data_IF_721784840342
#
_entry.id   IF_721784840342
#
_cell.length_a   1.000
_cell.length_b   1.000
_cell.length_c   1.000
_cell.angle_alpha   90.00
_cell.angle_beta   90.00
_cell.angle_gamma   90.00
#
_symmetry.space_group_name_H-M   'P 1'
#
loop_
_entity.id
_entity.type
_entity.pdbx_description
1 polymer ?
#
# COMPACT_ATOMS: atom_id res chain seq x y z
N UNK A 1 22.09 49.87 -17.87
CA UNK A 1 21.06 48.67 -18.07
C UNK A 1 22.00 47.32 -17.31
N UNK A 2 21.86 46.93 -15.64
CA UNK A 2 22.44 45.58 -15.25
C UNK A 2 22.17 44.94 -16.13
N UNK A 3 22.73 43.59 -15.95
CA UNK A 3 22.74 42.54 -16.32
C UNK A 3 21.35 41.86 -16.52
N UNK A 4 21.41 41.93 -15.22
CA UNK A 4 19.78 41.28 -15.18
C UNK A 4 18.93 42.27 -15.16
N UNK A 5 18.66 43.33 -15.56
CA UNK A 5 17.96 44.37 -16.35
C UNK A 5 17.28 44.25 -17.29
N UNK A 6 18.55 43.84 -18.64
CA UNK A 6 18.42 43.60 -19.89
C UNK A 6 17.55 41.73 -19.41
N UNK A 7 18.10 40.70 -18.95
CA UNK A 7 17.27 39.99 -19.07
C UNK A 7 15.94 39.66 -18.73
N UNK A 8 15.69 40.74 -17.48
CA UNK A 8 14.15 40.78 -17.61
C UNK A 8 12.83 41.55 -18.48
N UNK A 9 14.19 41.71 -19.15
CA UNK A 9 13.10 42.82 -20.14
C UNK A 9 12.91 41.42 -21.35
N UNK A 10 13.19 40.33 -21.04
CA UNK A 10 12.98 39.40 -22.67
C UNK A 10 12.07 38.28 -22.10
N UNK A 11 11.36 38.84 -20.79
CA UNK A 11 9.92 37.57 -20.23
C UNK A 11 8.94 37.65 -21.26
N UNK A 12 7.75 37.20 -21.90
CA UNK A 12 7.06 37.39 -22.32
C UNK A 12 6.05 37.94 -21.94
N UNK A 13 4.84 38.99 -21.78
CA UNK A 13 3.76 38.87 -21.42
C UNK A 13 3.05 38.50 -21.25
N UNK A 14 2.21 37.94 -20.06
CA UNK A 14 1.36 36.33 -20.03
C UNK A 14 0.02 36.38 -20.59
N UNK A 15 -0.59 37.94 -22.22
CA UNK A 15 -1.50 37.34 -22.37
C UNK A 15 -0.76 37.37 -24.19
N UNK A 16 0.15 37.50 -24.03
CA UNK A 16 0.71 37.49 -25.82
C UNK A 16 1.19 36.11 -25.65
N UNK A 17 1.35 35.20 -24.65
CA UNK A 17 1.53 33.92 -24.64
C UNK A 17 0.02 33.18 -24.79
N UNK A 18 -0.87 33.87 -24.30
CA UNK A 18 -2.21 33.17 -24.06
C UNK A 18 -2.78 33.29 -25.25
N UNK A 19 -3.12 34.48 -25.96
CA UNK A 19 -3.59 34.42 -27.03
C UNK A 19 -3.21 33.77 -27.95
N UNK A 20 -1.58 33.36 -28.43
CA UNK A 20 -0.98 32.14 -28.94
C UNK A 20 -1.77 31.15 -29.01
N UNK A 21 -1.38 30.84 -27.55
CA UNK A 21 -2.11 29.11 -27.40
C UNK A 21 -4.02 29.17 -28.01
N UNK A 22 -4.43 30.41 -27.51
CA UNK A 22 -6.25 30.29 -27.80
C UNK A 22 -5.86 30.35 -29.31
N UNK A 23 -5.26 30.84 -29.88
CA UNK A 23 -5.49 30.63 -31.81
C UNK A 23 -4.86 29.26 -32.17
N UNK A 24 -4.35 28.19 -31.29
CA UNK A 24 -3.89 27.19 -31.70
C UNK A 24 -5.07 26.08 -31.91
N UNK A 25 -4.98 25.47 -33.36
CA UNK A 25 -6.43 24.60 -33.72
C UNK A 25 -6.77 23.52 -32.67
N UNK A 26 -5.82 23.63 -31.83
CA UNK A 26 -5.90 22.21 -30.92
C UNK A 26 -5.72 22.43 -29.48
N UNK A 27 -6.36 23.63 -29.06
CA UNK A 27 -6.15 24.60 -27.54
C UNK A 27 -7.10 24.24 -27.02
N UNK A 28 -6.96 22.71 -26.16
CA UNK A 28 -8.24 22.12 -25.31
C UNK A 28 -7.98 22.64 -23.85
N UNK A 29 -7.26 23.36 -23.23
CA UNK A 29 -6.94 24.05 -21.89
C UNK A 29 -7.76 25.10 -21.40
N UNK A 30 -8.67 24.32 -20.10
CA UNK A 30 -9.28 25.83 -19.89
C UNK A 30 -8.42 26.94 -19.34
N UNK A 31 -9.31 28.36 -19.96
CA UNK A 31 -8.37 29.39 -19.77
C UNK A 31 -7.68 29.82 -18.52
N UNK A 32 -8.57 29.47 -17.11
CA UNK A 32 -7.74 29.79 -15.70
C UNK A 32 -6.64 28.85 -16.07
N UNK A 33 -6.46 27.63 -15.96
CA UNK A 33 -5.35 27.01 -15.60
C UNK A 33 -3.86 27.08 -16.52
N UNK A 34 -4.62 27.62 -17.89
CA UNK A 34 -3.26 28.37 -18.68
C UNK A 34 -2.70 29.76 -18.22
N UNK A 35 -3.59 30.30 -17.83
CA UNK A 35 -3.14 31.65 -17.09
C UNK A 35 -2.52 31.70 -15.63
N UNK A 36 -2.82 30.41 -15.12
CA UNK A 36 -2.29 29.85 -14.45
C UNK A 36 -0.60 29.68 -14.38
N UNK A 37 -0.52 28.65 -15.14
CA UNK A 37 0.80 28.19 -15.69
C UNK A 37 1.87 29.03 -16.35
N UNK A 38 1.44 29.56 -17.17
CA UNK A 38 1.81 31.28 -18.08
C UNK A 38 2.70 31.62 -16.77
N UNK A 39 1.53 32.43 -16.00
CA UNK A 39 2.34 33.41 -15.19
C UNK A 39 3.19 32.67 -14.38
N UNK A 40 2.75 31.19 -13.66
CA UNK A 40 3.67 30.52 -13.11
C UNK A 40 5.17 30.46 -13.35
N UNK A 41 5.25 30.12 -14.80
CA UNK A 41 6.49 29.55 -15.37
C UNK A 41 7.06 31.16 -15.96
N UNK A 42 6.53 32.08 -16.23
CA UNK A 42 7.29 33.74 -16.66
C UNK A 42 7.52 34.06 -14.80
N UNK A 43 6.84 33.74 -14.00
CA UNK A 43 7.63 34.35 -12.61
C UNK A 43 8.65 33.30 -12.13
N UNK A 44 8.88 31.75 -12.61
CA UNK A 44 9.63 31.42 -12.01
C UNK A 44 11.56 31.24 -12.75
N UNK A 45 11.27 31.97 -13.64
CA UNK A 45 12.03 32.11 -14.83
C UNK A 45 12.62 33.73 -14.41
N UNK A 46 11.45 34.56 -13.44
CA UNK A 46 11.83 35.80 -13.43
C UNK A 46 12.91 35.41 -11.80
N UNK A 47 12.33 35.00 -11.10
CA UNK A 47 13.23 34.32 -9.73
C UNK A 47 14.65 33.78 -9.83
N UNK A 48 14.77 32.93 -11.26
CA UNK A 48 15.86 32.62 -11.70
C UNK A 48 16.71 33.85 -11.63
N UNK A 49 16.47 34.59 -12.69
CA UNK A 49 17.10 36.13 -13.40
C UNK A 49 17.44 36.85 -11.82
N UNK A 50 16.63 37.06 -10.88
CA UNK A 50 16.73 37.78 -9.61
C UNK A 50 18.16 36.95 -8.75
N UNK A 51 17.79 35.91 -9.17
CA UNK A 51 19.21 35.21 -8.10
C UNK A 51 20.56 35.07 -8.97
N UNK A 52 20.35 35.77 -9.82
CA UNK A 52 21.91 35.68 -10.32
C UNK A 52 21.95 34.45 -11.84
N UNK A 53 21.19 33.48 -12.16
CA UNK A 53 21.32 32.17 -12.59
C UNK A 53 21.31 32.80 -13.94
N UNK A 54 21.90 32.12 -14.76
CA UNK A 54 21.74 31.86 -16.19
C UNK A 54 20.77 31.86 -16.65
N UNK A 55 19.79 32.39 -17.31
CA UNK A 55 18.45 32.28 -17.97
C UNK A 55 18.55 32.08 -19.91
N UNK A 56 18.43 31.32 -20.50
CA UNK A 56 18.60 31.74 -22.21
C UNK A 56 17.57 32.43 -22.74
N UNK A 57 18.16 33.20 -23.35
CA UNK A 57 16.82 34.13 -24.14
C UNK A 57 16.05 33.05 -25.01
N UNK A 58 14.81 33.09 -24.91
CA UNK A 58 14.00 32.39 -25.42
C UNK A 58 13.17 33.02 -26.52
N UNK A 59 13.22 32.21 -27.64
CA UNK A 59 12.18 32.57 -28.90
C UNK A 59 10.47 32.59 -28.29
N UNK A 60 9.64 33.15 -29.01
CA UNK A 60 8.03 32.81 -28.61
C UNK A 60 7.94 31.69 -28.63
N UNK A 61 8.13 30.65 -29.94
CA UNK A 61 8.23 29.35 -29.76
C UNK A 61 8.66 28.09 -28.92
N UNK A 62 9.51 28.57 -28.03
CA UNK A 62 10.21 28.19 -27.03
C UNK A 62 9.35 28.19 -25.49
N UNK A 63 8.86 29.34 -25.69
CA UNK A 63 8.26 29.72 -24.62
C UNK A 63 7.33 28.97 -24.96
N UNK A 64 6.08 29.05 -26.29
CA UNK A 64 5.01 28.37 -25.92
C UNK A 64 5.17 26.96 -26.12
N UNK A 65 6.41 26.20 -26.53
CA UNK A 65 6.65 24.71 -25.87
C UNK A 65 6.63 24.67 -24.52
N UNK A 66 7.49 25.54 -24.06
CA UNK A 66 7.78 25.01 -22.45
C UNK A 66 6.59 25.42 -21.43
N UNK A 67 5.44 26.61 -21.83
CA UNK A 67 4.18 26.61 -21.21
C UNK A 67 3.27 25.37 -21.87
N UNK A 68 3.71 24.35 -22.74
CA UNK A 68 2.59 23.89 -23.36
C UNK A 68 2.80 22.43 -22.50
N UNK A 69 4.53 22.26 -22.27
CA UNK A 69 4.69 21.14 -21.46
C UNK A 69 4.68 21.64 -19.74
N UNK A 70 4.32 22.37 -19.12
CA UNK A 70 4.28 22.55 -18.33
C UNK A 70 2.13 23.09 -17.58
N UNK A 71 1.45 23.31 -18.92
CA UNK A 71 -0.04 22.52 -19.25
C UNK A 71 0.23 21.37 -18.92
N UNK A 72 0.58 20.60 -19.80
CA UNK A 72 1.01 19.04 -19.94
C UNK A 72 0.92 18.13 -18.18
N UNK A 73 1.87 18.80 -17.32
CA UNK A 73 2.75 18.41 -16.61
C UNK A 73 1.22 18.73 -15.43
N UNK A 74 0.64 20.19 -15.79
CA UNK A 74 -0.20 20.19 -14.56
C UNK A 74 -1.78 19.32 -14.66
N UNK A 75 -1.63 19.56 -16.23
CA UNK A 75 -3.37 18.08 -16.29
C UNK A 75 -3.11 16.90 -15.99
N UNK A 76 -2.25 16.75 -15.76
CA UNK A 76 -1.40 15.11 -15.29
C UNK A 76 -1.98 14.94 -13.55
N UNK A 77 -3.10 13.73 -13.23
CA UNK A 77 -2.98 13.41 -12.31
C UNK A 77 -1.90 13.16 -11.48
N UNK A 78 -2.13 13.86 -10.11
CA UNK A 78 -1.22 13.36 -8.57
C UNK A 78 -0.90 12.14 -8.68
N UNK A 79 -2.09 11.68 -8.60
CA UNK A 79 -2.01 9.71 -8.48
C UNK A 79 -1.75 9.42 -9.85
N UNK A 80 -0.70 8.71 -9.60
CA UNK A 80 -0.44 7.94 -11.14
C UNK A 80 -0.25 6.36 -11.15
N UNK A 81 -0.90 5.90 -12.48
CA UNK A 81 -0.28 4.68 -12.23
C UNK A 81 1.23 4.47 -12.72
N UNK A 82 1.53 2.96 -11.84
CA UNK A 82 3.35 3.02 -11.71
C UNK A 82 3.29 1.77 -12.41
N UNK A 83 4.39 1.19 -13.01
CA UNK A 83 4.66 -0.32 -12.69
C UNK A 83 6.15 -0.48 -11.97
N UNK A 84 5.85 -1.50 -11.19
CA UNK A 84 6.42 -1.89 -9.90
C UNK A 84 7.32 -2.73 -10.56
N UNK A 85 8.73 -2.30 -10.51
CA UNK A 85 10.17 -3.33 -10.91
C UNK A 85 10.44 -3.20 -9.68
N UNK A 86 10.39 -3.09 -8.28
CA UNK A 86 10.85 -3.28 -7.06
C UNK A 86 10.93 -4.69 -6.31
N UNK A 87 9.99 -5.81 -7.04
CA UNK A 87 10.00 -6.88 -6.40
C UNK A 87 9.62 -6.84 -4.83
N UNK A 88 8.84 -6.08 -4.30
CA UNK A 88 8.11 -5.71 -3.08
C UNK A 88 7.14 -6.00 -3.62
N UNK A 89 6.19 -7.11 -3.14
CA UNK A 89 4.55 -7.08 -3.27
C UNK A 89 3.67 -6.58 -2.86
N UNK A 90 4.00 -6.54 -1.48
CA UNK A 90 3.00 -5.47 -0.23
C UNK A 90 4.06 -4.25 -0.17
N UNK A 91 3.94 -3.27 -1.07
CA UNK A 91 4.96 -2.06 -1.29
C UNK A 91 4.17 -0.92 -0.07
N UNK A 92 4.35 0.01 0.48
CA UNK A 92 3.89 0.25 1.49
C UNK A 92 3.41 1.96 0.35
N UNK A 93 4.67 2.10 -0.15
CA UNK A 93 4.95 3.70 -0.72
C UNK A 93 4.28 3.26 -1.84
N UNK A 94 3.71 2.53 -2.45
CA UNK A 94 2.80 2.14 -3.40
C UNK A 94 1.42 1.59 -3.78
N UNK A 95 1.44 1.43 -2.66
CA UNK A 95 -0.52 1.19 -2.49
C UNK A 95 -0.44 -0.26 -2.07
N UNK A 96 0.36 -0.49 -1.69
CA UNK A 96 0.02 -2.24 -1.16
C UNK A 96 -0.20 -2.95 -1.39
N UNK A 97 -1.27 -3.85 -1.84
CA UNK A 97 -2.19 -4.96 -2.82
C UNK A 97 -3.08 -4.06 -3.56
N UNK A 98 -2.84 -4.82 -4.94
CA UNK A 98 -3.53 -4.71 -6.01
C UNK A 98 -5.04 -5.09 -6.04
N UNK A 99 -5.68 -4.29 -6.11
CA UNK A 99 -7.45 -5.07 -6.65
C UNK A 99 -7.19 -5.68 -7.61
N UNK A 100 -8.22 -6.90 -7.68
CA UNK A 100 -8.43 -7.96 -9.00
C UNK A 100 -9.30 -7.00 -9.87
N UNK A 101 -9.02 -7.78 -10.77
CA UNK A 101 -10.48 -7.06 -12.28
C UNK A 101 -12.11 -7.25 -11.53
N UNK A 102 -11.98 -8.53 -10.81
CA UNK A 102 -13.59 -8.44 -10.46
C UNK A 102 -13.96 -7.13 -9.39
N UNK A 103 -12.58 -6.84 -8.42
CA UNK A 103 -13.12 -5.78 -7.39
C UNK A 103 -12.90 -4.49 -8.19
N UNK A 104 -12.20 -3.88 -8.91
CA UNK A 104 -12.73 -2.88 -10.01
C UNK A 104 -13.73 -2.57 -10.68
N UNK A 105 -14.03 -3.81 -11.66
CA UNK A 105 -15.64 -4.03 -11.89
C UNK A 105 -16.88 -3.84 -10.06
N UNK A 106 -16.48 -4.12 -9.32
CA UNK A 106 -17.52 -3.93 -8.01
C UNK A 106 -17.70 -2.55 -8.13
N UNK A 107 -16.18 -2.35 -7.56
CA UNK A 107 -16.20 -0.16 -7.69
C UNK A 107 -16.88 0.76 -8.85
N UNK A 108 -17.08 0.16 -9.76
CA UNK A 108 -17.23 0.69 -10.73
C UNK A 108 -18.95 0.55 -10.86
N UNK A 109 -19.46 -0.84 -10.42
CA UNK A 109 -20.87 -0.31 -10.06
C UNK A 109 -21.22 0.67 -9.04
N UNK A 110 -20.69 0.48 -7.71
CA UNK A 110 -20.40 0.99 -6.49
C UNK A 110 -20.67 2.58 -6.48
N UNK A 111 -20.02 2.86 -8.07
CA UNK A 111 -19.79 4.63 -7.86
C UNK A 111 -20.49 4.99 -8.90
N UNK A 112 -21.25 4.04 -9.78
CA UNK A 112 -21.86 4.74 -10.92
C UNK A 112 -22.93 4.08 -10.75
N UNK A 113 -23.90 3.85 -9.83
CA UNK A 113 -25.01 3.32 -9.57
C UNK A 113 -25.61 3.53 -7.74
N UNK A 114 -27.06 3.88 -7.58
CA UNK A 114 -27.43 3.31 -6.33
C UNK A 114 -26.93 2.29 -5.69
N UNK A 115 -27.39 1.92 -4.68
CA UNK A 115 -26.86 -0.08 -4.25
C UNK A 115 -27.74 0.18 -2.81
N UNK A 116 -28.12 -0.75 -2.53
CA UNK A 116 -28.34 -1.19 -1.32
C UNK A 116 -27.43 -1.18 0.05
N UNK A 117 -26.96 -0.81 0.32
CA UNK A 117 -25.72 -0.14 1.17
C UNK A 117 -26.40 -0.55 2.15
N UNK A 118 -27.52 0.47 2.76
CA UNK A 118 -27.70 0.59 4.12
C UNK A 118 -29.31 0.42 4.01
N UNK A 119 -29.98 -0.70 2.92
CA UNK A 119 -31.60 -0.92 2.26
C UNK A 119 -31.31 -2.10 2.17
N UNK A 120 -32.30 -3.36 3.44
CA UNK A 120 -32.82 -4.48 3.62
C UNK A 120 -33.90 -4.29 2.39
N UNK A 121 -33.12 -5.53 1.36
CA UNK A 121 -34.38 -5.65 0.12
C UNK A 121 -35.36 -6.58 0.24
N UNK A 122 -35.21 -7.08 1.67
CA UNK A 122 -36.30 -8.39 1.76
C UNK A 122 -37.14 -7.40 2.75
N UNK A 123 -36.94 -6.95 3.89
CA UNK A 123 -37.91 -5.96 4.21
C UNK A 123 -38.51 -4.70 3.88
N UNK A 124 -37.48 -4.42 2.84
CA UNK A 124 -37.43 -2.32 2.53
C UNK A 124 -37.33 -1.34 3.71
N UNK A 125 -36.50 -1.81 4.66
CA UNK A 125 -36.51 -0.69 5.61
C UNK A 125 -34.58 -0.46 5.72
N UNK A 126 -33.99 0.58 6.62
CA UNK A 126 -32.96 0.51 6.80
C UNK A 126 -31.96 -0.36 7.40
N UNK A 127 -31.27 -1.12 6.51
CA UNK A 127 -30.47 -1.89 6.88
C UNK A 127 -28.52 -1.15 7.75
N UNK A 128 -27.78 -2.64 8.11
CA UNK A 128 -26.67 -2.14 8.24
C UNK A 128 -25.77 -2.72 6.77
N UNK A 129 -25.04 -1.48 6.75
CA UNK A 129 -23.67 -2.07 5.83
C UNK A 129 -23.15 -3.33 6.38
N UNK A 130 -22.62 -3.62 7.37
CA UNK A 130 -22.04 -4.63 7.77
C UNK A 130 -22.26 -5.71 7.28
N UNK A 131 -23.33 -6.17 7.44
CA UNK A 131 -24.20 -7.42 7.36
C UNK A 131 -24.07 -7.85 5.46
N UNK A 132 -23.21 -6.74 5.04
CA UNK A 132 -22.97 -7.14 3.17
C UNK A 132 -21.77 -7.97 3.35
N UNK A 133 -21.12 -7.90 4.73
CA UNK A 133 -19.65 -8.93 4.58
C UNK A 133 -19.11 -9.35 5.83
N UNK A 134 -20.16 -9.45 7.02
CA UNK A 134 -19.90 -10.09 7.85
C UNK A 134 -20.20 -11.50 7.90
N UNK A 135 -21.13 -11.62 7.50
CA UNK A 135 -21.60 -13.63 7.16
C UNK A 135 -20.11 -14.48 6.45
N UNK A 136 -19.68 -13.71 5.57
CA UNK A 136 -18.51 -13.85 4.86
C UNK A 136 -17.22 -13.87 5.50
N UNK A 137 -17.18 -13.14 6.29
CA UNK A 137 -16.03 -12.88 6.90
C UNK A 137 -15.98 -13.94 8.35
N UNK A 138 -17.03 -14.30 8.99
CA UNK A 138 -17.25 -15.06 9.77
C UNK A 138 -17.07 -17.23 9.12
N UNK A 139 -17.66 -16.76 8.39
CA UNK A 139 -17.36 -18.48 7.18
C UNK A 139 -15.82 -18.27 7.10
N UNK A 140 -15.11 -17.23 6.41
CA UNK A 140 -14.12 -17.72 6.37
C UNK A 140 -13.11 -17.71 7.62
N UNK A 141 -13.41 -16.94 8.75
CA UNK A 141 -12.37 -17.03 10.11
C UNK A 141 -13.10 -18.04 10.99
N UNK A 142 -14.36 -18.58 11.22
CA UNK A 142 -14.23 -19.44 12.19
C UNK A 142 -14.95 -18.98 13.42
N UNK A 143 -15.10 -17.24 13.68
CA UNK A 143 -15.58 -16.35 13.81
C UNK A 143 -17.31 -16.26 14.16
N UNK A 144 -17.48 -15.85 15.29
CA UNK A 144 -19.19 -15.66 15.39
C UNK A 144 -19.80 -14.78 14.92
N UNK A 145 -18.97 -13.43 14.94
CA UNK A 145 -19.60 -12.03 14.50
C UNK A 145 -18.32 -11.91 14.09
N UNK A 146 -18.50 -10.66 13.27
CA UNK A 146 -17.59 -9.65 12.50
C UNK A 146 -17.84 -8.25 12.76
N UNK A 147 -17.16 -7.37 12.56
CA UNK A 147 -17.19 -5.49 11.80
C UNK A 147 -15.78 -5.09 11.16
N UNK A 148 -16.27 -3.89 10.21
CA UNK A 148 -15.32 -3.91 9.39
C UNK A 148 -15.10 -1.93 9.72
N UNK A 149 -13.74 -1.55 10.26
CA UNK A 149 -14.13 -0.17 9.95
C UNK A 149 -12.64 -0.07 8.65
N UNK A 150 -12.22 1.44 8.84
CA UNK A 150 -11.51 2.06 8.04
C UNK A 150 -10.11 1.70 7.75
N UNK A 151 -9.32 1.12 8.67
CA UNK A 151 -7.88 0.58 8.51
C UNK A 151 -7.93 -0.33 10.44
N UNK A 152 -6.47 -1.05 9.78
CA UNK A 152 -6.21 -1.88 11.36
C UNK A 152 -5.74 -1.15 12.26
N UNK A 153 -5.63 0.03 11.99
CA UNK A 153 -5.17 0.49 12.94
C UNK A 153 -6.38 1.16 13.97
N UNK A 154 -7.31 2.00 13.56
CA UNK A 154 -8.47 2.07 13.68
C UNK A 154 -9.22 0.83 14.34
N UNK A 155 -9.06 0.05 13.49
CA UNK A 155 -9.88 -1.54 14.44
C UNK A 155 -9.35 -1.79 15.72
N UNK A 156 -7.82 -1.44 15.94
CA UNK A 156 -6.87 -1.75 17.52
C UNK A 156 -7.71 -0.70 18.33
N UNK A 157 -7.87 0.71 17.89
CA UNK A 157 -8.18 1.78 18.60
C UNK A 157 -10.05 1.62 19.03
N UNK A 158 -10.43 1.23 18.12
CA UNK A 158 -12.18 0.86 18.45
C UNK A 158 -11.95 -0.34 19.76
N UNK A 159 -11.29 -1.26 18.92
CA UNK A 159 -11.46 -2.45 20.27
C UNK A 159 -10.95 -2.09 21.40
N UNK A 160 -9.70 -1.44 21.72
CA UNK A 160 -9.33 -0.79 23.35
C UNK A 160 -9.69 -0.15 23.90
N UNK A 161 -10.53 1.27 23.25
CA UNK A 161 -11.61 1.98 23.55
C UNK A 161 -12.97 1.48 24.35
N UNK A 162 -13.50 0.01 23.47
CA UNK A 162 -14.33 -0.34 23.73
C UNK A 162 -14.25 -0.88 24.66
N UNK A 163 -13.24 -2.28 24.87
CA UNK A 163 -12.63 -3.22 25.99
C UNK A 163 -11.99 -2.73 27.60
N UNK A 164 -11.42 -1.82 27.47
CA UNK A 164 -10.45 -1.36 28.10
C UNK A 164 -9.80 0.18 28.34
N UNK A 165 -11.31 0.93 28.01
CA UNK A 165 -11.29 2.84 28.61
C UNK A 165 -11.25 3.10 30.21
N UNK A 166 -10.24 4.06 30.16
CA UNK A 166 -9.90 4.06 31.72
C UNK A 166 -9.22 2.95 32.11
N UNK A 167 -8.98 1.63 31.76
CA UNK A 167 -8.37 0.35 32.79
C UNK A 167 -6.80 -0.08 31.87
N UNK A 168 -6.26 -1.07 32.82
CA UNK A 168 -5.33 -1.28 32.24
C UNK A 168 -5.47 -2.51 31.39
N UNK A 169 -4.02 -2.55 30.21
CA UNK A 169 -3.78 -3.46 29.02
C UNK A 169 -2.41 -4.03 29.21
N UNK A 170 -2.05 -4.93 29.10
CA UNK A 170 -0.93 -5.82 29.31
C UNK A 170 -0.06 -6.37 27.83
N UNK A 171 0.41 -5.83 28.10
CA UNK A 171 1.73 -6.25 26.69
C UNK A 171 2.96 -6.63 26.42
N UNK A 172 3.49 -7.31 25.69
CA UNK A 172 5.17 -7.78 25.83
C UNK A 172 5.45 -6.20 25.46
N UNK A 173 6.59 -5.93 25.62
CA UNK A 173 7.57 -5.06 25.40
C UNK A 173 7.86 -5.09 24.31
N UNK A 174 8.32 -6.24 23.88
CA UNK A 174 8.86 -7.02 22.58
C UNK A 174 7.79 -6.50 21.29
N UNK A 175 6.52 -6.38 21.96
CA UNK A 175 5.54 -6.01 20.69
C UNK A 175 5.09 -4.69 20.70
N UNK A 176 5.78 -3.67 21.48
CA UNK A 176 5.63 -2.55 21.18
C UNK A 176 5.70 -2.02 20.16
N UNK A 177 4.95 -2.32 18.90
CA UNK A 177 5.72 -1.70 17.23
C UNK A 177 5.69 -0.44 16.70
N UNK A 178 5.95 -0.01 16.35
CA UNK A 178 5.95 0.98 15.02
C UNK A 178 5.67 0.35 13.63
N UNK A 179 4.83 0.95 13.04
CA UNK A 179 4.18 0.51 11.74
C UNK A 179 4.40 1.85 10.72
N UNK A 180 4.93 1.84 9.61
CA UNK A 180 4.72 2.77 8.48
C UNK A 180 4.80 4.30 9.26
N UNK A 181 5.79 4.30 9.97
CA UNK A 181 6.09 5.45 10.66
C UNK A 181 5.52 6.66 11.26
N UNK A 182 3.88 6.12 11.48
CA UNK A 182 3.19 6.78 12.38
C UNK A 182 1.99 6.28 13.17
N UNK A 183 1.99 4.86 12.86
CA UNK A 183 1.46 4.52 13.96
C UNK A 183 1.96 3.33 14.65
N UNK A 184 1.95 3.43 16.15
CA UNK A 184 2.62 2.94 17.67
C UNK A 184 1.78 2.28 18.35
N UNK A 185 2.09 1.70 18.34
CA UNK A 185 1.05 0.87 19.76
C UNK A 185 0.91 1.17 21.12
N UNK A 186 2.11 2.04 21.59
CA UNK A 186 2.10 3.01 22.70
C UNK A 186 0.72 3.99 22.01
N UNK A 187 1.03 4.81 21.19
CA UNK A 187 0.65 6.25 21.24
C UNK A 187 -1.03 6.15 20.68
N UNK A 188 -1.53 4.81 20.16
CA UNK A 188 -2.87 4.08 20.13
C UNK A 188 -3.08 3.69 21.48
N UNK A 189 -2.86 3.02 22.07
CA UNK A 189 -3.24 2.56 23.40
C UNK A 189 -3.28 4.04 24.36
N UNK A 190 -3.01 4.78 24.09
CA UNK A 190 -2.72 5.84 24.96
C UNK A 190 -4.29 6.78 24.85
N UNK A 191 -4.39 6.72 23.26
CA UNK A 191 -5.43 7.57 22.53
C UNK A 191 -7.08 6.73 22.65
N UNK A 192 -6.75 5.58 22.95
CA UNK A 192 -8.18 4.86 23.23
C UNK A 192 -8.41 5.02 25.01
N UNK A 193 -8.03 5.66 25.39
CA UNK A 193 -8.19 5.30 27.31
C UNK A 193 -7.90 4.62 27.40
N UNK A 194 -6.39 3.40 27.07
CA UNK A 194 -6.33 2.07 27.85
C UNK A 194 -4.69 3.21 28.44
N UNK A 195 -4.54 2.58 30.00
CA UNK A 195 -3.05 2.15 30.61
C UNK A 195 -2.46 1.29 30.22
N UNK A 196 -1.24 1.16 29.35
CA UNK A 196 -0.36 0.55 28.74
C UNK A 196 0.02 0.27 30.06
N UNK A 197 0.21 -1.51 30.22
CA UNK A 197 0.91 -1.79 31.27
C UNK A 197 2.32 -3.12 30.42
N UNK A 198 3.34 -2.12 30.22
CA UNK A 198 4.67 -3.38 29.51
C UNK A 198 4.95 -4.68 30.17
N UNK A 199 5.32 -5.63 29.87
CA UNK A 199 6.27 -6.65 30.47
C UNK A 199 6.61 -7.71 29.56
N UNK A 200 7.60 -8.23 30.29
CA UNK A 200 8.66 -8.91 29.87
C UNK A 200 9.81 -7.87 29.40
N UNK A 201 11.03 -8.43 28.54
CA UNK A 201 11.89 -7.90 28.02
C UNK A 201 11.73 -7.94 26.57
N UNK A 202 12.94 -7.28 25.28
CA UNK A 202 12.22 -7.10 23.97
C UNK A 202 12.03 -8.33 23.46
N UNK A 203 13.23 -9.30 24.28
CA UNK A 203 13.86 -10.29 22.95
C UNK A 203 12.81 -11.83 23.64
N UNK A 204 12.39 -11.74 24.71
CA UNK A 204 12.04 -12.83 25.68
C UNK A 204 10.75 -12.37 26.84
N UNK A 205 9.74 -12.65 26.39
CA UNK A 205 8.55 -12.49 27.37
C UNK A 205 7.99 -13.84 27.69
N UNK A 206 7.48 -14.33 28.82
CA UNK A 206 7.16 -15.48 29.47
C UNK A 206 5.74 -15.07 29.99
N UNK A 207 4.86 -16.32 29.71
CA UNK A 207 3.32 -16.21 30.84
C UNK A 207 3.70 -15.57 32.51
N UNK A 208 4.94 -16.11 32.93
CA UNK A 208 4.69 -15.71 34.40
C UNK A 208 4.68 -13.50 34.23
N UNK A 209 5.69 -13.17 33.10
CA UNK A 209 5.63 -12.12 33.42
C UNK A 209 4.33 -11.23 33.21
N UNK A 210 3.27 -12.27 32.54
CA UNK A 210 1.75 -11.07 32.52
C UNK A 210 1.38 -11.69 33.95
N UNK A 211 1.53 -12.51 34.07
CA UNK A 211 0.58 -12.87 35.53
C UNK A 211 0.30 -12.19 36.44
N UNK A 212 2.40 -11.83 36.76
CA UNK A 212 2.39 -11.02 37.88
C UNK A 212 2.02 -9.63 37.91
N UNK A 213 1.94 -8.95 36.44
CA UNK A 213 1.37 -7.94 36.15
C UNK A 213 -0.05 -7.45 35.99
N UNK A 214 -1.37 -8.35 36.77
CA UNK A 214 -2.49 -8.57 36.81
C UNK A 214 -2.38 -7.94 37.81
N UNK A 215 -3.46 -6.72 37.48
CA UNK A 215 -4.09 -6.06 38.60
C UNK A 215 -6.01 -6.03 38.85
N UNK A 216 -6.50 -5.59 39.94
CA UNK A 216 -7.77 -5.08 39.94
C UNK A 216 -8.20 -4.36 39.10
N UNK A 217 -7.50 -3.17 38.25
CA UNK A 217 -7.39 -2.41 36.94
C UNK A 217 -7.28 -3.02 35.82
N UNK A 218 -6.73 -4.63 35.90
CA UNK A 218 -6.67 -4.86 34.73
C UNK A 218 -8.24 -5.49 33.60
N UNK A 219 -8.30 -5.34 32.56
CA UNK A 219 -8.90 -5.76 31.78
C UNK A 219 -8.95 -6.56 30.34
N UNK A 220 -7.65 -6.66 29.82
CA UNK A 220 -7.24 -6.93 28.77
C UNK A 220 -5.82 -7.28 28.51
N UNK A 221 -5.91 -8.68 28.35
CA UNK A 221 -4.37 -9.17 27.60
C UNK A 221 -4.40 -8.81 26.03
N UNK A 222 -3.08 -7.92 26.01
CA UNK A 222 -2.81 -7.78 24.24
C UNK A 222 -1.54 -8.21 23.62
N UNK A 223 -1.79 -8.97 22.39
CA UNK A 223 -0.70 -10.02 21.75
C UNK A 223 -0.66 -8.96 20.41
N UNK A 224 0.59 -8.22 20.44
CA UNK A 224 0.64 -7.84 18.88
C UNK A 224 1.81 -8.60 18.00
N UNK A 225 1.51 -8.84 16.97
CA UNK A 225 2.07 -10.03 15.63
C UNK A 225 3.11 -8.71 15.11
N UNK A 226 4.35 -9.27 15.30
CA UNK A 226 5.85 -8.56 14.79
C UNK A 226 5.75 -8.99 13.46
N UNK A 227 4.40 -8.08 12.55
CA UNK A 227 4.45 -8.19 10.87
C UNK A 227 5.77 -7.88 10.35
N UNK A 228 6.10 -6.43 10.74
CA UNK A 228 7.04 -5.56 10.12
C UNK A 228 8.47 -5.57 10.44
N UNK A 229 9.02 -6.50 11.06
CA UNK A 229 10.24 -6.60 11.96
C UNK A 229 10.58 -8.46 12.14
N UNK A 230 11.86 -8.89 12.62
CA UNK A 230 12.14 -10.07 13.67
C UNK A 230 13.09 -9.76 14.35
N UNK A 231 12.87 -10.69 15.59
CA UNK A 231 14.26 -10.41 16.12
C UNK A 231 14.53 -11.53 16.51
N UNK A 232 15.75 -11.63 15.82
CA UNK A 232 16.51 -13.41 15.31
C UNK A 232 17.46 -13.38 16.95
N UNK A 233 17.85 -14.69 17.52
CA UNK A 233 18.31 -15.52 18.82
C UNK A 233 17.85 -15.67 19.45
N UNK A 234 18.13 -15.33 20.62
CA UNK A 234 17.70 -15.80 21.78
C UNK A 234 16.28 -15.32 22.53
N UNK A 235 14.96 -15.57 21.93
CA UNK A 235 13.84 -15.35 21.85
C UNK A 235 13.15 -16.31 22.11
N UNK A 236 11.95 -15.64 23.38
CA UNK A 236 10.86 -16.11 23.50
C UNK A 236 9.53 -15.40 23.72
N UNK A 237 8.39 -15.90 23.15
CA UNK A 237 7.30 -15.39 22.93
C UNK A 237 6.21 -16.28 23.91
N UNK A 238 4.88 -15.78 23.94
CA UNK A 238 4.12 -16.41 25.04
C UNK A 238 2.84 -16.51 23.66
N UNK A 239 1.95 -17.63 23.80
CA UNK A 239 1.19 -18.68 22.86
C UNK A 239 -0.31 -17.70 22.98
N UNK A 240 -0.82 -17.63 22.06
CA UNK A 240 -2.17 -17.15 21.50
C UNK A 240 -2.82 -18.03 22.96
N UNK A 241 -3.05 -19.38 22.56
CA UNK A 241 -3.67 -20.20 23.87
C UNK A 241 -3.26 -20.40 25.29
N UNK A 242 -2.07 -20.02 25.36
CA UNK A 242 -1.51 -19.74 26.51
C UNK A 242 -1.87 -18.41 27.21
N UNK A 243 -2.20 -17.34 25.98
CA UNK A 243 -3.07 -16.01 26.85
C UNK A 243 -3.90 -16.31 27.45
N UNK A 244 -5.16 -17.03 26.50
CA UNK A 244 -5.85 -17.30 26.55
C UNK A 244 -6.53 -17.83 28.11
N UNK A 245 -5.67 -19.00 27.87
CA UNK A 245 -6.24 -19.88 29.41
C UNK A 245 -5.97 -19.06 30.78
N UNK A 246 -4.69 -17.92 30.57
CA UNK A 246 -4.31 -17.41 31.85
C UNK A 246 -5.46 -15.83 31.90
N UNK A 247 -6.24 -15.52 30.36
CA UNK A 247 -6.84 -14.54 30.78
C UNK A 247 -8.40 -15.22 31.46
N UNK A 248 -8.81 -16.41 30.58
CA UNK A 248 -9.81 -17.32 30.87
C UNK A 248 -10.00 -17.34 33.06
N UNK A 249 -8.56 -17.93 33.43
CA UNK A 249 -8.45 -17.96 35.03
C UNK A 249 -8.89 -16.75 36.02
N UNK A 250 -8.51 -15.30 34.95
CA UNK A 250 -8.48 -14.37 35.86
C UNK A 250 -10.27 -13.18 34.92
N UNK A 251 -10.95 -13.71 34.29
CA UNK A 251 -12.16 -12.99 34.09
C UNK A 251 -11.41 -11.80 33.22
N UNK A 252 -10.65 -11.92 32.24
CA UNK A 252 -9.60 -10.65 31.49
C UNK A 252 -10.33 -10.99 29.75
N UNK A 253 -10.39 -9.77 29.04
CA UNK A 253 -10.54 -9.96 27.56
C UNK A 253 -9.00 -10.13 26.59
N UNK A 254 -9.07 -11.27 26.24
CA UNK A 254 -8.21 -11.04 25.04
C UNK A 254 -8.02 -10.49 23.94
N UNK A 255 -7.01 -9.37 23.24
CA UNK A 255 -7.10 -9.26 22.18
C UNK A 255 -5.82 -9.67 21.13
N UNK A 256 -5.90 -10.31 20.11
CA UNK A 256 -4.84 -10.28 18.95
C UNK A 256 -4.87 -9.45 17.97
N UNK A 257 -3.35 -8.58 17.89
CA UNK A 257 -3.55 -7.59 16.35
C UNK A 257 -2.70 -8.28 15.47
N UNK A 258 -3.07 -9.62 14.84
CA UNK A 258 -2.23 -10.25 14.00
C UNK A 258 -2.16 -9.38 12.71
N UNK A 259 -2.63 -7.93 12.49
CA UNK A 259 -2.09 -7.14 11.42
C UNK A 259 -1.77 -8.14 9.65
N UNK A 260 -1.44 -8.48 9.83
CA UNK A 260 -1.20 -8.95 8.13
C UNK A 260 -2.39 -9.83 7.27
N UNK A 261 -3.33 -10.36 8.18
CA UNK A 261 -4.54 -10.85 7.49
C UNK A 261 -4.24 -12.04 6.68
N UNK A 262 -3.16 -12.68 7.25
CA UNK A 262 -3.32 -13.85 6.12
C UNK A 262 -4.39 -14.64 6.58
N UNK A 263 -5.20 -15.34 5.48
CA UNK A 263 -6.62 -16.14 5.47
C UNK A 263 -5.92 -17.70 4.67
N UNK A 264 -4.47 -17.68 4.29
CA UNK A 264 -4.12 -19.17 4.00
C UNK A 264 -2.64 -19.34 3.92
N UNK A 265 -2.41 -20.57 4.57
CA UNK A 265 -1.26 -20.99 4.88
C UNK A 265 -0.48 -21.00 3.79
N UNK A 266 0.67 -20.03 3.86
CA UNK A 266 1.44 -20.10 2.64
C UNK A 266 2.61 -20.14 2.96
N UNK A 267 2.67 -21.77 4.03
CA UNK A 267 4.15 -22.54 4.41
C UNK A 267 4.13 -23.73 3.33
N UNK A 268 3.08 -24.31 2.57
CA UNK A 268 2.90 -24.96 1.32
C UNK A 268 3.31 -24.21 0.43
N UNK A 269 3.75 -23.05 0.09
CA UNK A 269 4.53 -22.79 -0.88
C UNK A 269 5.83 -22.05 -0.65
N UNK A 270 6.29 -22.64 0.51
CA UNK A 270 7.82 -22.56 0.90
C UNK A 270 7.89 -21.62 1.95
N UNK A 271 7.44 -20.59 2.13
CA UNK A 271 7.24 -19.68 3.07
C UNK A 271 7.56 -19.95 4.54
N UNK A 272 8.00 -19.23 5.58
CA UNK A 272 7.40 -19.23 6.69
C UNK A 272 6.44 -19.21 7.26
N UNK A 273 5.81 -19.71 7.93
CA UNK A 273 4.79 -19.83 8.72
C UNK A 273 4.04 -18.23 9.44
N UNK A 274 3.74 -17.73 9.25
CA UNK A 274 2.49 -16.88 9.62
C UNK A 274 1.26 -17.01 10.14
N UNK A 275 0.98 -16.72 11.03
CA UNK A 275 -0.60 -17.11 11.46
C UNK A 275 -1.42 -16.68 10.82
N UNK A 276 -2.60 -17.48 11.04
CA UNK A 276 -3.64 -17.20 9.85
C UNK A 276 -4.69 -16.93 11.18
N UNK A 277 -5.73 -16.17 10.40
CA UNK A 277 -6.43 -15.42 11.22
C UNK A 277 -7.35 -16.67 11.92
N UNK A 278 -7.92 -17.56 11.33
CA UNK A 278 -8.63 -18.83 11.37
C UNK A 278 -7.74 -19.74 12.43
N UNK A 279 -6.69 -19.83 12.80
CA UNK A 279 -5.86 -20.06 13.65
C UNK A 279 -5.92 -19.50 15.63
N UNK A 280 -6.10 -18.30 14.78
CA UNK A 280 -5.95 -17.27 15.88
C UNK A 280 -7.42 -17.15 16.69
N UNK A 281 -8.62 -17.47 15.46
CA UNK A 281 -9.38 -17.18 16.57
C UNK A 281 -9.83 -18.68 17.08
N UNK A 282 -9.21 -20.03 16.74
CA UNK A 282 -9.37 -21.00 17.24
C UNK A 282 -8.75 -21.34 18.26
N UNK A 283 -7.28 -20.35 18.27
CA UNK A 283 -7.06 -20.52 19.88
C UNK A 283 -7.99 -19.80 20.99
N UNK A 284 -9.06 -19.08 20.84
CA UNK A 284 -9.95 -18.52 21.85
C UNK A 284 -9.95 -16.87 21.92
N UNK A 285 -9.45 -16.57 21.42
CA UNK A 285 -9.20 -15.23 21.31
C UNK A 285 -10.57 -14.79 21.23
N UNK A 286 -10.83 -13.29 22.07
CA UNK A 286 -11.97 -12.69 22.21
C UNK A 286 -11.97 -11.59 21.11
N UNK A 287 -11.04 -11.22 20.29
CA UNK A 287 -10.83 -10.15 19.51
C UNK A 287 -9.88 -10.33 18.20
N UNK A 288 -10.17 -10.32 16.93
CA UNK A 288 -8.88 -10.77 16.56
C UNK A 288 -9.03 -9.21 15.55
N UNK A 289 -7.74 -8.62 15.55
CA UNK A 289 -7.80 -7.26 14.29
C UNK A 289 -6.72 -7.50 13.33
N UNK A 290 -6.72 -7.42 12.26
CA UNK A 290 -6.01 -7.71 10.97
C UNK A 290 -6.48 -6.52 9.99
N UNK A 291 -5.40 -6.40 8.76
CA UNK A 291 -5.81 -5.42 7.58
C UNK A 291 -6.03 -6.19 6.79
N UNK A 292 -7.17 -5.32 5.50
CA UNK A 292 -7.55 -6.26 4.34
C UNK A 292 -6.51 -5.79 3.17
N UNK A 293 -5.59 -4.74 3.26
CA UNK A 293 -4.69 -4.39 2.35
C UNK A 293 -3.31 -4.69 2.33
N UNK A 294 -3.21 -5.87 2.85
CA UNK A 294 -1.76 -6.76 3.19
C UNK A 294 -2.16 -8.42 2.56
N UNK A 295 -1.87 -9.43 3.30
CA UNK A 295 -2.03 -10.77 2.65
C UNK A 295 -3.28 -10.95 2.14
N UNK A 296 -4.79 -10.32 2.82
CA UNK A 296 -5.60 -10.53 2.52
C UNK A 296 -5.83 -10.11 0.83
N UNK A 297 -4.78 -9.47 0.30
CA UNK A 297 -4.96 -9.11 -0.93
C UNK A 297 -6.13 -7.65 -1.15
N UNK A 298 -7.00 -7.41 -0.53
CA UNK A 298 -8.14 -6.87 -0.84
C UNK A 298 -7.92 -4.93 -0.32
N UNK A 299 -8.57 -4.16 -0.55
CA UNK A 299 -8.83 -2.67 0.07
C UNK A 299 -8.58 -2.55 1.07
N UNK A 300 -7.95 -1.43 1.45
CA UNK A 300 -7.74 -0.82 2.55
C UNK A 300 -9.26 -0.97 3.89
N UNK A 301 -8.72 -1.65 4.92
CA UNK A 301 -10.42 -2.22 5.86
C UNK A 301 -9.45 -2.42 6.79
N UNK A 302 -9.66 -2.64 8.29
CA UNK A 302 -9.56 -3.01 9.69
C UNK A 302 -11.02 -3.71 9.85
N UNK A 303 -10.32 -5.59 9.58
CA UNK A 303 -11.12 -6.30 9.86
C UNK A 303 -11.30 -6.94 11.61
N UNK A 304 -12.63 -7.03 12.38
CA UNK A 304 -12.55 -7.22 13.33
C UNK A 304 -13.52 -8.43 14.09
N UNK A 305 -12.84 -9.21 14.16
CA UNK A 305 -13.67 -10.79 14.41
C UNK A 305 -13.68 -11.51 15.88
N UNK A 306 -14.69 -11.82 16.66
CA UNK A 306 -14.36 -12.60 17.57
C UNK A 306 -15.69 -13.27 17.96
N UNK A 307 -15.63 -13.39 19.56
CA UNK A 307 -17.34 -13.81 20.30
C UNK A 307 -17.97 -12.94 19.98
N UNK A 308 -19.63 -13.17 19.34
CA UNK A 308 -20.44 -12.58 19.19
C UNK A 308 -20.71 -11.12 20.49
N UNK A 309 -20.52 -12.00 21.72
CA UNK A 309 -21.12 -10.36 22.37
C UNK A 309 -20.23 -9.69 22.81
N UNK A 310 -19.08 -9.66 22.39
CA UNK A 310 -17.74 -8.65 22.14
C UNK A 310 -18.00 -8.19 20.93
N UNK A 311 -18.28 -8.24 19.77
CA UNK A 311 -18.27 -7.89 18.75
C UNK A 311 -19.52 -6.76 18.76
N UNK A 312 -20.99 -7.30 19.71
CA UNK A 312 -21.55 -6.68 19.72
C UNK A 312 -21.31 -5.20 20.67
N UNK A 313 -20.34 -4.99 21.56
CA UNK A 313 -20.23 -4.07 22.51
C UNK A 313 -18.92 -2.88 21.60
N UNK A 314 -18.30 -3.73 20.59
CA UNK A 314 -17.85 -2.81 19.65
C UNK A 314 -18.36 -1.70 18.71
N UNK A 315 -19.32 -2.66 18.25
CA UNK A 315 -20.46 -2.14 16.99
C UNK A 315 -21.28 -1.53 17.45
N UNK A 316 -21.62 -0.98 18.95
CA UNK A 316 -22.58 -0.05 19.71
C UNK A 316 -21.68 1.05 20.19
N UNK A 317 -19.85 0.99 19.93
CA UNK A 317 -19.16 2.12 19.91
C UNK A 317 -19.72 3.54 19.39
N UNK A 318 -19.65 4.23 19.95
CA UNK A 318 -20.20 5.52 19.10
C UNK A 318 -18.74 6.10 17.86
N UNK A 319 -17.66 5.69 18.17
CA UNK A 319 -16.38 5.79 17.50
C UNK A 319 -16.27 4.90 16.45
N UNK A 320 -17.26 4.08 15.99
CA UNK A 320 -17.62 2.99 14.96
C UNK A 320 -18.12 4.32 14.32
N UNK A 321 -19.00 5.05 14.00
CA UNK A 321 -19.41 6.34 13.07
C UNK A 321 -18.54 6.61 12.56
N UNK A 322 -17.29 7.38 13.34
CA UNK A 322 -16.62 8.17 12.40
C UNK A 322 -15.21 6.93 11.82
N UNK A 323 -15.20 6.23 12.06
CA UNK A 323 -14.50 4.55 11.55
C UNK A 323 -15.05 4.29 10.66
N UNK A 324 -16.22 4.25 10.23
CA UNK A 324 -17.23 3.10 9.45
C UNK A 324 -16.46 3.31 8.27
N UNK A 325 -16.20 2.17 7.46
CA UNK A 325 -16.10 1.88 5.85
C UNK A 325 -17.07 2.54 5.16
N UNK A 326 -16.36 3.36 3.99
CA UNK A 326 -17.12 3.37 3.06
C UNK A 326 -17.56 2.19 1.88
N UNK A 327 -18.47 2.97 1.22
CA UNK A 327 -19.24 1.86 -0.12
C UNK A 327 -18.25 1.58 -1.59
N UNK A 328 -16.91 1.82 -1.30
CA UNK A 328 -16.11 1.58 -2.37
C UNK A 328 -14.74 0.28 -2.32
N UNK A 329 -14.61 0.33 -0.63
CA UNK A 329 -14.19 -0.20 0.21
C UNK A 329 -14.33 -1.66 0.84
N UNK A 330 -16.11 -1.09 1.09
CA UNK A 330 -16.90 -2.42 0.97
C UNK A 330 -17.34 -3.16 0.40
N UNK A 331 -17.54 -2.62 -0.90
CA UNK A 331 -17.53 -3.59 -2.26
C UNK A 331 -16.73 -4.28 -3.00
N UNK A 332 -15.61 -3.47 -2.46
CA UNK A 332 -14.24 -4.43 -3.32
C UNK A 332 -13.96 -5.82 -1.96
N UNK A 333 -14.37 -5.05 -0.60
CA UNK A 333 -13.68 -6.47 0.06
C UNK A 333 -14.85 -7.48 0.07
N UNK A 334 -15.96 -6.95 0.06
CA UNK A 334 -16.99 -8.25 -0.41
C UNK A 334 -16.72 -9.38 -1.65
N UNK A 335 -16.28 -8.68 -2.58
CA UNK A 335 -15.57 -9.11 -4.04
C UNK A 335 -14.36 -9.92 -3.20
N UNK A 336 -13.22 -9.60 -3.11
CA UNK A 336 -12.20 -10.23 -2.35
C UNK A 336 -12.69 -11.52 -1.29
N UNK A 337 -13.28 -11.49 -0.45
CA UNK A 337 -14.04 -12.32 0.31
C UNK A 337 -13.81 -13.70 -0.06
N UNK A 338 -15.36 -13.06 -1.41
CA UNK A 338 -16.23 -14.40 -1.78
C UNK A 338 -14.81 -15.30 -2.99
N UNK A 339 -13.63 -14.94 -3.61
CA UNK A 339 -12.78 -15.47 -3.53
C UNK A 339 -11.92 -16.39 -2.87
N UNK A 340 -12.07 -16.32 -1.64
CA UNK A 340 -11.75 -16.99 -0.64
C UNK A 340 -12.17 -18.28 -0.52
N UNK A 341 -13.99 -18.36 -0.81
CA UNK A 341 -14.64 -19.56 -0.97
C UNK A 341 -13.58 -20.89 -1.48
N UNK A 342 -12.91 -20.23 -2.51
CA UNK A 342 -12.04 -21.73 -3.14
C UNK A 342 -10.95 -21.02 -3.10
N UNK A 343 -9.40 -21.54 -2.30
CA UNK A 343 -9.11 -21.03 -2.03
C UNK A 343 -7.50 -21.48 -3.47
N UNK A 344 -7.62 -22.05 -4.53
CA UNK A 344 -6.96 -22.11 -5.79
C UNK A 344 -7.13 -20.64 -6.38
N UNK A 345 -8.66 -20.74 -6.23
CA UNK A 345 -9.20 -19.25 -6.93
C UNK A 345 -8.84 -17.57 -6.46
N UNK A 346 -8.59 -17.76 -5.03
CA UNK A 346 -8.36 -16.60 -4.86
C UNK A 346 -6.55 -16.77 -4.55
N UNK A 347 -5.83 -17.77 -4.31
CA UNK A 347 -4.45 -17.58 -4.98
C UNK A 347 -4.01 -17.41 -6.43
N UNK A 348 -4.78 -17.78 -7.49
CA UNK A 348 -4.79 -17.13 -8.87
C UNK A 348 -5.25 -16.20 -9.44
N UNK A 349 -6.17 -15.48 -8.98
CA UNK A 349 -6.97 -14.19 -9.05
C UNK A 349 -6.39 -13.33 -7.81
N UNK A 350 -6.28 -13.24 -6.78
CA UNK A 350 -5.70 -12.32 -5.99
C UNK A 350 -4.27 -11.67 -6.66
N UNK A 351 -4.26 -10.80 -7.02
CA UNK A 351 -2.79 -10.38 -7.24
C UNK A 351 -1.88 -10.13 -6.43
N UNK A 352 -2.11 -9.79 -5.27
CA UNK A 352 -0.96 -10.25 -3.95
C UNK A 352 -0.67 -11.30 -3.94
N UNK A 353 -1.66 -12.08 -3.67
CA UNK A 353 -1.10 -13.75 -3.66
C UNK A 353 -0.75 -14.75 -4.71
N UNK A 354 -1.41 -14.01 -6.03
CA UNK A 354 -0.66 -14.64 -7.31
C UNK A 354 0.60 -14.28 -7.48
N UNK A 355 1.31 -13.26 -7.13
CA UNK A 355 2.65 -12.58 -7.03
C UNK A 355 3.33 -13.55 -6.30
N UNK A 356 2.87 -14.04 -5.13
CA UNK A 356 3.63 -14.60 -3.86
C UNK A 356 3.72 -15.95 -4.77
N UNK A 357 3.08 -16.51 -4.87
CA UNK A 357 3.00 -18.00 -5.50
C UNK A 357 3.06 -18.29 -6.73
N UNK A 358 3.28 -17.50 -7.76
CA UNK A 358 4.05 -17.60 -8.67
C UNK A 358 5.41 -18.59 -9.29
N UNK A 359 5.48 -19.18 -9.61
CA UNK A 359 6.48 -20.13 -9.68
C UNK A 359 7.64 -19.77 -10.47
N UNK A 360 9.08 -19.49 -10.05
CA UNK A 360 10.44 -18.81 -10.82
C UNK A 360 10.61 -19.39 -12.14
N UNK A 361 9.83 -20.59 -12.65
CA UNK A 361 10.14 -21.06 -14.17
C UNK A 361 9.58 -20.23 -14.58
N UNK A 362 8.55 -19.62 -14.37
CA UNK A 362 7.29 -18.72 -15.38
C UNK A 362 7.84 -17.20 -15.30
N UNK A 363 8.83 -16.67 -13.88
CA UNK A 363 9.10 -15.74 -13.97
C UNK A 363 10.07 -15.49 -14.74
N UNK A 364 11.40 -16.27 -14.84
CA UNK A 364 12.24 -16.80 -15.92
C UNK A 364 11.64 -16.57 -17.88
N UNK A 365 10.95 -17.00 -17.58
CA UNK A 365 9.67 -17.14 -19.19
C UNK A 365 9.40 -15.53 -19.53
N UNK A 366 8.94 -14.67 -18.41
CA UNK A 366 8.46 -13.72 -18.51
C UNK A 366 9.48 -12.20 -18.51
N UNK A 367 10.49 -12.88 -17.76
CA UNK A 367 11.96 -11.75 -17.93
C UNK A 367 12.65 -11.94 -19.09
N UNK A 368 12.65 -13.38 -19.72
CA UNK A 368 13.16 -13.67 -21.57
C UNK A 368 12.55 -13.28 -22.15
N UNK A 369 11.32 -12.69 -21.93
CA UNK A 369 10.17 -12.34 -22.97
C UNK A 369 10.40 -10.94 -22.92
N UNK A 370 10.45 -10.13 -21.82
CA UNK A 370 10.92 -8.55 -21.84
C UNK A 370 12.07 -8.23 -22.14
N UNK A 371 13.16 -9.28 -22.26
CA UNK A 371 14.35 -8.95 -22.97
C UNK A 371 14.47 -8.97 -24.37
N UNK A 372 13.87 -10.03 -24.65
CA UNK A 372 13.92 -10.31 -26.25
C UNK A 372 13.34 -9.04 -27.31
N UNK A 373 12.51 -8.34 -26.09
CA UNK A 373 11.28 -7.17 -26.79
C UNK A 373 11.79 -6.21 -26.55
N UNK A 374 12.99 -5.77 -25.30
CA UNK A 374 13.97 -4.55 -25.34
C UNK A 374 14.88 -4.83 -26.05
N UNK A 375 15.57 -5.47 -26.38
CA UNK A 375 16.87 -5.44 -27.22
C UNK A 375 16.70 -5.60 -28.90
N UNK A 376 15.14 -5.71 -29.00
CA UNK A 376 14.63 -5.66 -30.46
C UNK A 376 13.75 -3.98 -30.74
N UNK A 377 13.98 -3.69 -29.78
CA UNK A 377 13.09 -2.27 -29.58
C UNK A 377 14.25 -1.07 -29.42
N UNK A 378 15.33 -1.13 -28.37
CA UNK A 378 16.39 -0.61 -28.45
C UNK A 378 17.97 -0.89 -28.22
N UNK A 379 18.06 -0.39 -29.78
CA UNK A 379 19.36 -0.93 -30.50
C UNK A 379 20.63 -0.44 -29.95
N UNK A 380 20.30 1.09 -29.02
CA UNK A 380 21.66 1.55 -28.38
C UNK A 380 21.59 2.21 -27.06
N UNK A 381 22.29 2.46 -26.24
CA UNK A 381 22.60 3.17 -25.19
C UNK A 381 22.52 2.94 -23.58
N UNK A 382 21.82 1.02 -23.50
CA UNK A 382 21.47 0.43 -22.87
C UNK A 382 21.69 -1.05 -23.28
N UNK A 383 22.22 -1.80 -22.79
CA UNK A 383 22.51 -3.59 -22.73
C UNK A 383 21.02 -4.33 -21.59
N UNK A 384 21.04 -4.96 -21.92
CA UNK A 384 19.74 -5.81 -21.42
C UNK A 384 20.07 -7.14 -20.67
N UNK A 385 20.12 -7.63 -19.53
CA UNK A 385 20.54 -8.67 -19.15
C UNK A 385 19.61 -9.45 -17.74
N UNK A 386 19.76 -10.71 -18.03
CA UNK A 386 18.50 -11.61 -17.01
C UNK A 386 19.17 -12.03 -15.86
N UNK A 387 19.37 -11.50 -15.04
CA UNK A 387 20.04 -12.17 -13.14
C UNK A 387 18.34 -12.84 -12.88
N UNK A 388 19.14 -13.75 -11.74
CA UNK A 388 18.30 -14.36 -10.73
C UNK A 388 18.55 -13.45 -9.47
N UNK A 389 17.40 -12.76 -8.45
CA UNK A 389 17.17 -12.27 -7.87
C UNK A 389 16.13 -12.59 -7.04
N UNK A 390 16.46 -11.79 -5.62
CA UNK A 390 15.59 -12.22 -4.75
C UNK A 390 14.14 -10.89 -4.58
N UNK A 391 12.79 -11.80 -4.55
CA UNK A 391 11.91 -10.30 -3.90
C UNK A 391 11.58 -10.69 -2.97
N UNK A 392 10.81 -9.70 -1.69
CA UNK A 392 10.15 -9.38 -0.92
C UNK A 392 8.56 -9.60 -0.62
N UNK A 393 8.06 -10.11 0.26
CA UNK A 393 6.83 -9.83 0.77
C UNK A 393 6.50 -9.02 0.39
N UNK A 394 6.78 -7.27 1.45
CA UNK A 394 6.52 -6.39 1.67
C UNK A 394 6.32 -5.96 3.45
N UNK A 395 5.54 -4.57 3.67
CA UNK A 395 5.72 -4.44 4.71
C UNK A 395 4.62 -5.03 5.61
N UNK A 396 4.29 -5.15 6.36
CA UNK A 396 3.59 -5.40 7.73
C UNK A 396 2.71 -7.02 7.32
N UNK A 397 3.57 -8.13 6.70
CA UNK A 397 3.24 -9.38 7.18
C UNK A 397 4.70 -10.29 7.15
N UNK A 398 5.70 -10.45 6.06
CA UNK A 398 6.45 -11.13 6.64
C UNK A 398 8.03 -10.54 6.34
N UNK A 399 8.41 -10.03 7.43
CA UNK A 399 9.56 -9.08 6.88
C UNK A 399 10.69 -9.70 6.45
N UNK A 400 12.02 -9.46 6.02
CA UNK A 400 12.50 -10.18 5.44
C UNK A 400 13.21 -11.63 5.13
N UNK A 401 12.01 -12.10 4.81
CA UNK A 401 11.98 -13.46 3.91
C UNK A 401 12.33 -13.26 2.35
N UNK A 402 13.23 -13.83 2.00
CA UNK A 402 13.44 -13.64 0.40
C UNK A 402 13.05 -14.91 -0.76
N UNK A 403 12.00 -14.18 -1.28
CA UNK A 403 12.08 -15.29 -2.58
C UNK A 403 13.09 -14.85 -3.51
N UNK A 404 12.75 -16.36 -4.03
CA UNK A 404 14.01 -16.72 -4.80
C UNK A 404 12.71 -15.94 -6.56
N UNK A 405 13.53 -15.23 -7.23
CA UNK A 405 13.00 -14.34 -8.79
C UNK A 405 13.90 -14.39 -9.76
N UNK A 406 13.12 -13.36 -10.42
CA UNK A 406 14.04 -13.11 -11.68
C UNK A 406 13.89 -11.20 -12.07
N UNK A 407 15.05 -10.69 -12.37
CA UNK A 407 14.93 -9.48 -12.59
C UNK A 407 15.66 -9.34 -14.30
N UNK A 408 15.91 -8.06 -14.85
CA UNK A 408 15.63 -7.52 -16.17
C UNK A 408 16.69 -6.79 -15.52
N UNK A 409 17.71 -6.83 -15.69
CA UNK A 409 18.71 -5.99 -15.28
C UNK A 409 19.32 -4.92 -16.90
N UNK A 410 19.11 -2.94 -16.74
CA UNK A 410 19.23 -2.46 -17.32
C UNK A 410 20.67 -1.77 -17.13
N UNK A 411 21.59 -1.95 -18.00
CA UNK A 411 22.77 -1.84 -18.37
C UNK A 411 23.10 -0.70 -19.44
N UNK A 412 23.01 0.98 -18.82
CA UNK A 412 23.05 2.10 -19.42
C UNK A 412 24.51 1.96 -20.23
N UNK A 413 24.59 2.42 -20.73
CA UNK A 413 26.23 2.41 -21.39
C UNK A 413 27.46 4.00 -20.97
N UNK A 414 26.14 5.28 -20.78
CA UNK A 414 26.78 6.36 -20.71
C UNK A 414 26.24 7.02 -19.22
N UNK A 415 24.91 6.84 -19.10
CA UNK A 415 24.25 7.05 -17.70
C UNK A 415 24.48 6.36 -16.16
N UNK A 416 24.84 7.24 -15.76
CA UNK A 416 24.57 6.21 -13.95
C UNK A 416 23.79 6.05 -13.78
N UNK A 417 23.34 4.74 -12.81
CA UNK A 417 22.07 4.19 -12.26
C UNK A 417 21.00 5.10 -11.65
N UNK A 418 21.83 6.42 -10.80
CA UNK A 418 20.63 7.50 -9.92
C UNK A 418 20.50 8.18 -11.01
N UNK A 419 20.74 8.43 -12.24
CA UNK A 419 20.25 9.15 -13.05
C UNK A 419 19.51 8.85 -13.85
N UNK A 420 19.66 7.59 -14.36
CA UNK A 420 18.63 6.33 -14.88
C UNK A 420 17.29 5.83 -13.93
N UNK A 421 17.41 5.82 -12.74
CA UNK A 421 16.44 6.02 -11.49
C UNK A 421 15.67 6.74 -11.74
N UNK A 422 16.18 8.16 -11.47
CA UNK A 422 15.61 9.56 -11.45
C UNK A 422 14.86 9.84 -12.83
N UNK A 423 15.38 8.99 -13.64
CA UNK A 423 14.38 9.80 -15.36
C UNK A 423 13.67 8.83 -15.24
N UNK A 424 13.54 7.55 -14.73
CA UNK A 424 12.36 6.42 -15.05
C UNK A 424 11.32 6.84 -14.37
N UNK A 425 11.53 7.70 -13.46
CA UNK A 425 9.90 7.99 -12.28
C UNK A 425 9.37 9.44 -13.52
N UNK A 426 10.07 10.32 -14.52
CA UNK A 426 9.65 11.17 -14.91
C UNK A 426 8.57 10.86 -16.18
N UNK A 427 8.48 9.49 -16.24
CA UNK A 427 7.99 8.72 -17.73
C UNK A 427 6.64 8.76 -17.01
N UNK A 428 6.04 8.74 -18.64
CA UNK A 428 4.62 9.05 -18.53
C UNK A 428 3.49 7.85 -17.43
N UNK A 429 4.14 6.94 -17.68
CA UNK A 429 4.52 5.58 -16.73
C UNK A 429 5.41 5.21 -16.15
N UNK A 430 5.63 6.08 -15.04
CA UNK A 430 6.75 5.89 -13.95
C UNK A 430 7.32 4.52 -13.79
N UNK A 431 8.40 4.01 -14.25
CA UNK A 431 8.85 2.57 -13.82
C UNK A 431 9.91 2.69 -12.53
N UNK A 432 9.46 1.78 -11.66
CA UNK A 432 10.18 2.02 -10.33
C UNK A 432 11.18 0.55 -10.32
N UNK A 433 12.31 0.76 -10.15
CA UNK A 433 13.34 -0.53 -10.01
C UNK A 433 14.14 0.00 -9.03
N UNK A 434 14.71 -0.94 -8.94
CA UNK A 434 15.63 -0.72 -7.60
C UNK A 434 17.76 -1.21 -7.73
N UNK A 435 17.93 -0.05 -7.25
CA UNK A 435 19.58 -0.41 -7.54
C UNK A 435 20.47 -1.32 -6.36
N UNK A 436 20.85 -2.33 -6.85
CA UNK A 436 21.43 -3.19 -5.34
C UNK A 436 22.55 -3.80 -6.21
N UNK A 437 23.92 -3.73 -5.40
CA UNK A 437 25.30 -4.03 -5.50
C UNK A 437 25.77 -3.39 -7.04
N UNK A 438 25.53 -2.13 -7.53
CA UNK A 438 25.82 -1.64 -8.62
C UNK A 438 25.37 -1.80 -9.71
N UNK A 439 23.95 -2.35 -9.84
CA UNK A 439 22.93 -3.03 -10.75
C UNK A 439 21.58 -2.07 -10.63
N UNK A 440 21.40 -1.77 -11.70
CA UNK A 440 19.46 -1.31 -11.54
C UNK A 440 19.01 -2.63 -12.17
N UNK A 441 18.18 -3.05 -11.20
CA UNK A 441 16.99 -4.15 -11.45
C UNK A 441 15.81 -4.41 -11.87
N UNK A 442 14.94 -4.48 -12.42
CA UNK A 442 13.64 -4.87 -12.75
C UNK A 442 13.20 -5.92 -11.92
N UNK A 443 12.62 -6.33 -10.58
CA UNK A 443 12.29 -7.38 -10.38
C UNK A 443 11.07 -8.10 -11.10
N UNK A 444 11.16 -8.96 -11.73
CA UNK A 444 9.57 -9.31 -12.72
C UNK A 444 8.25 -10.13 -11.51
N UNK A 445 8.83 -10.48 -10.45
CA UNK A 445 7.98 -10.70 -9.81
C UNK A 445 6.63 -9.91 -10.08
N UNK A 446 6.81 -8.41 -9.64
CA UNK A 446 5.39 -7.41 -9.54
C UNK A 446 5.27 -6.70 -10.70
N UNK A 447 5.82 -7.19 -11.83
CA UNK A 447 5.38 -6.94 -13.20
C UNK A 447 4.70 -7.88 -13.49
N UNK A 448 3.14 -7.62 -14.02
CA UNK A 448 2.45 -8.57 -14.28
C UNK A 448 2.54 -8.54 -16.15
N UNK A 449 2.02 -9.90 -16.92
CA UNK A 449 1.85 -9.76 -18.04
C UNK A 449 1.30 -9.21 -19.24
N UNK A 450 0.29 -8.16 -17.87
CA UNK A 450 -0.23 -7.32 -18.95
C UNK A 450 0.33 -5.57 -18.82
N UNK A 451 0.99 -6.12 -18.21
CA UNK A 451 2.36 -4.69 -18.12
C UNK A 451 3.31 -4.69 -18.97
N UNK A 452 3.84 -5.95 -19.41
CA UNK A 452 5.24 -6.41 -20.21
C UNK A 452 5.03 -5.34 -21.74
N UNK A 453 3.93 -5.05 -21.79
CA UNK A 453 3.74 -4.07 -23.01
C UNK A 453 3.95 -2.54 -23.02
N UNK A 454 3.43 -2.28 -22.03
CA UNK A 454 3.24 -0.71 -21.23
C UNK A 454 5.15 -0.84 -20.65
N UNK A 455 5.40 -1.66 -19.91
CA UNK A 455 6.53 -1.98 -19.68
C UNK A 455 8.22 -1.03 -20.71
N UNK A 456 8.04 -2.24 -21.94
CA UNK A 456 8.74 -2.20 -22.95
C UNK A 456 8.55 -0.57 -23.77
N UNK A 457 7.30 -0.51 -24.00
CA UNK A 457 7.24 1.22 -24.44
C UNK A 457 7.57 2.26 -23.78
N UNK A 458 7.50 1.78 -22.44
CA UNK A 458 8.03 3.48 -22.01
C UNK A 458 9.66 3.29 -22.10
N UNK A 459 10.30 2.47 -21.45
CA UNK A 459 11.78 1.72 -21.85
C UNK A 459 12.16 2.10 -23.15
N UNK A 460 11.48 1.96 -24.46
CA UNK A 460 12.11 2.23 -25.48
C UNK A 460 11.74 3.55 -25.89
N UNK A 461 10.68 4.61 -25.38
CA UNK A 461 10.72 5.91 -25.54
C UNK A 461 11.76 6.63 -24.77
N UNK A 462 12.47 5.99 -23.09
CA UNK A 462 13.53 6.29 -22.46
C UNK A 462 14.68 6.66 -23.57
N UNK A 463 14.80 5.44 -24.22
CA UNK A 463 16.26 5.28 -24.27
C UNK A 463 16.39 5.86 -25.98
N UNK A 464 15.38 6.11 -26.88
CA UNK A 464 15.26 6.90 -28.37
C UNK A 464 15.43 7.94 -27.84
N UNK A 465 14.41 9.14 -27.16
CA UNK A 465 14.77 10.14 -26.90
C UNK A 465 15.97 10.40 -25.84
N UNK A 466 16.36 10.06 -25.10
CA UNK A 466 17.71 10.24 -24.48
C UNK A 466 19.53 10.56 -25.64
N UNK A 467 19.45 10.18 -26.82
CA UNK A 467 20.05 10.57 -27.63
C UNK A 467 19.80 12.01 -28.17
N UNK A 468 18.86 12.27 -27.72
CA UNK A 468 18.72 14.30 -28.37
C UNK A 468 19.14 14.80 -27.35
N UNK A 469 19.72 14.40 -25.97
CA UNK A 469 19.39 15.68 -24.75
C UNK A 469 20.77 15.49 -24.55
N UNK A 470 21.86 15.13 -24.82
CA UNK A 470 23.16 15.17 -24.40
C UNK A 470 24.18 16.09 -25.30
#
# INVERSE_FOLDING_TARGET
>A
MNSNQKLLATLPKVDVILSHLESSENFSTPRRLAKIVIRRTIERERETILAGGNVPSRSLEEWLELVKRNIRKKQDPNLKRIINGTGVVVHTNLGRSILSRQCTESLTRAGGFYSNLEFDLQSGKRGSRYSLVEELICDLTGAEAAIVVNNNAAAVLLALDTLAKDREVIVSRGQLVEIGGSFRIPDVMKKSGASLVEVGATNRTHLRDYENAITPETALLLRVHTSNFRIIGFTSDVSAEEMVELAGKKNLFTMEDLGSGCLVDLSRYGFPKEPTVQEIVKAGVDVVTFSGDKLLGGPQAGIIVGCSEVIQKIKENPLNRALRIDKFTLSSLESVLREYYDTENALAKIPTLAMLTIENRELKKRALRIQRRLKKTVQAGCDFKIVSTVSRVGGGALPEYSIPSWAVELVPEKMKLSSLEKRLRDLEIPVIGRIENEHFLLDIRTVGDHEVVDLVGQLEVFFKDGEKSD
#
